data_IF_425459368956
#
_entry.id   IF_425459368956
#
_cell.length_a   1.000
_cell.length_b   1.000
_cell.length_c   1.000
_cell.angle_alpha   90.00
_cell.angle_beta   90.00
_cell.angle_gamma   90.00
#
_symmetry.space_group_name_H-M   'P 1'
#
loop_
_entity.id
_entity.type
_entity.pdbx_description
1 polymer ?
#
# COMPACT_ATOMS: atom_id res chain seq x y z
N UNK A 1 -26.84 -7.20 -33.39
CA UNK A 1 -26.06 -7.21 -31.74
C UNK A 1 -26.62 -7.62 -30.72
N UNK A 2 -25.62 -8.11 -29.99
CA UNK A 2 -25.88 -10.01 -28.91
C UNK A 2 -26.58 -9.37 -27.78
N UNK A 3 -27.87 -9.36 -26.93
CA UNK A 3 -28.10 -8.59 -25.96
C UNK A 3 -27.22 -9.01 -24.79
N UNK A 4 -26.68 -10.11 -24.89
CA UNK A 4 -26.44 -10.30 -23.71
C UNK A 4 -24.43 -10.02 -23.40
N UNK A 5 -23.95 -9.73 -24.70
CA UNK A 5 -22.58 -8.88 -24.22
C UNK A 5 -23.10 -7.60 -23.31
N UNK A 6 -24.53 -6.94 -23.33
CA UNK A 6 -24.28 -5.85 -23.06
C UNK A 6 -24.80 -5.48 -21.44
N UNK A 7 -25.17 -6.47 -20.60
CA UNK A 7 -25.46 -6.24 -19.58
C UNK A 7 -24.38 -6.66 -18.66
N UNK A 8 -23.63 -7.45 -18.62
CA UNK A 8 -22.21 -8.24 -18.36
C UNK A 8 -21.24 -7.32 -18.36
N UNK A 9 -20.58 -6.64 -19.25
CA UNK A 9 -19.73 -5.43 -19.43
C UNK A 9 -20.23 -4.22 -18.81
N UNK A 10 -21.56 -3.86 -18.88
CA UNK A 10 -22.35 -2.93 -18.06
C UNK A 10 -21.95 -3.21 -16.62
N UNK A 11 -22.38 -4.09 -16.13
CA UNK A 11 -22.14 -4.39 -14.38
C UNK A 11 -21.11 -4.02 -14.13
N UNK A 12 -19.55 -4.68 -15.04
CA UNK A 12 -18.52 -4.52 -14.78
C UNK A 12 -17.98 -3.37 -14.56
N UNK A 13 -18.33 -2.20 -15.81
CA UNK A 13 -17.87 -0.98 -15.53
C UNK A 13 -18.38 -0.31 -14.65
N UNK A 14 -19.68 -0.68 -14.16
CA UNK A 14 -20.44 -0.51 -12.82
C UNK A 14 -19.74 -0.49 -11.74
N UNK A 15 -19.31 -2.07 -11.81
CA UNK A 15 -18.57 -2.00 -10.18
C UNK A 15 -17.15 -1.54 -10.62
N UNK A 16 -16.26 -1.21 -11.80
CA UNK A 16 -14.90 -0.45 -11.19
C UNK A 16 -15.44 0.90 -11.16
N UNK A 17 -16.07 1.74 -11.70
CA UNK A 17 -16.82 2.81 -11.02
C UNK A 17 -17.04 3.39 -9.72
N UNK A 18 -17.41 2.29 -9.27
CA UNK A 18 -18.17 2.28 -7.86
C UNK A 18 -16.56 2.11 -7.39
N UNK A 19 -15.66 0.84 -7.52
CA UNK A 19 -14.60 0.69 -7.03
C UNK A 19 -13.44 1.88 -6.41
N UNK A 20 -13.56 2.58 -7.82
CA UNK A 20 -12.54 3.83 -7.85
C UNK A 20 -13.26 4.66 -6.98
N UNK A 21 -14.28 5.72 -7.39
CA UNK A 21 -15.22 6.84 -6.78
C UNK A 21 -15.37 6.36 -5.48
N UNK A 22 -15.85 5.49 -5.28
CA UNK A 22 -16.14 4.88 -3.27
C UNK A 22 -14.57 4.38 -2.95
N UNK A 23 -13.84 4.30 -3.63
CA UNK A 23 -12.45 4.71 -2.69
C UNK A 23 -11.88 6.04 -2.40
N UNK A 24 -12.01 7.00 -3.47
CA UNK A 24 -11.78 7.93 -4.21
C UNK A 24 -12.82 9.08 -2.62
N UNK A 25 -14.11 8.91 -2.76
CA UNK A 25 -14.69 9.58 -1.83
C UNK A 25 -15.11 9.11 -0.52
N UNK A 26 -15.29 8.34 -0.24
CA UNK A 26 -15.13 7.55 0.81
C UNK A 26 -13.17 7.68 2.05
N UNK A 27 -12.83 7.84 1.35
CA UNK A 27 -11.34 8.25 1.68
C UNK A 27 -11.04 9.48 1.99
N UNK A 28 -11.71 10.21 0.76
CA UNK A 28 -11.36 11.83 0.89
C UNK A 28 -12.56 11.92 2.23
N UNK A 29 -13.81 12.10 2.21
CA UNK A 29 -14.08 12.17 3.05
C UNK A 29 -14.06 11.64 5.26
N UNK A 30 -13.21 10.51 5.07
CA UNK A 30 -12.55 10.82 6.14
C UNK A 30 -11.50 11.45 6.56
N UNK A 31 -10.67 11.92 5.67
CA UNK A 31 -9.47 12.63 5.86
C UNK A 31 -9.86 13.96 7.08
N UNK A 32 -9.98 14.67 6.89
CA UNK A 32 -10.62 15.58 7.94
C UNK A 32 -11.27 15.77 9.01
N UNK A 33 -12.36 14.64 8.99
CA UNK A 33 -12.94 14.23 10.76
C UNK A 33 -11.29 13.44 11.23
N UNK A 34 -10.82 12.45 10.70
CA UNK A 34 -9.66 11.89 11.05
C UNK A 34 -8.65 12.68 11.70
N UNK A 35 -8.51 13.51 10.46
CA UNK A 35 -7.56 14.84 10.74
C UNK A 35 -7.70 15.49 12.73
N UNK A 36 -8.63 15.85 12.55
CA UNK A 36 -9.36 16.71 13.42
C UNK A 36 -9.27 15.46 14.93
N UNK A 37 -9.62 14.62 14.99
CA UNK A 37 -9.57 13.76 15.87
C UNK A 37 -8.39 13.27 16.42
N UNK A 38 -7.27 12.99 15.30
CA UNK A 38 -6.35 12.33 15.68
C UNK A 38 -5.43 13.78 16.73
N UNK A 39 -5.31 15.43 15.90
CA UNK A 39 -5.11 16.39 16.72
C UNK A 39 -5.83 16.27 18.07
N UNK A 40 -7.17 16.07 18.57
CA UNK A 40 -7.21 16.37 19.97
C UNK A 40 -7.38 14.84 20.60
N UNK A 41 -6.75 13.91 19.81
CA UNK A 41 -6.07 13.06 20.90
C UNK A 41 -4.33 13.26 20.80
N UNK A 42 -3.78 14.03 20.30
CA UNK A 42 -2.57 13.96 20.61
C UNK A 42 -1.58 13.35 19.70
N UNK A 43 -1.98 12.68 18.74
CA UNK A 43 -1.77 11.68 17.48
C UNK A 43 -0.75 12.56 16.34
N UNK A 44 0.70 13.31 17.38
CA UNK A 44 1.20 14.05 16.15
C UNK A 44 3.06 13.19 15.99
N UNK A 45 3.01 14.08 14.93
CA UNK A 45 4.72 13.92 15.01
C UNK A 45 5.32 15.02 14.36
N UNK A 46 6.53 15.04 14.41
CA UNK A 46 7.74 16.08 14.09
C UNK A 46 7.66 15.63 11.88
N UNK A 47 7.24 16.40 11.39
CA UNK A 47 7.07 16.29 9.71
C UNK A 47 9.14 16.81 9.38
N UNK A 48 9.03 16.66 8.08
CA UNK A 48 10.36 16.80 7.86
C UNK A 48 10.69 18.22 7.39
N UNK A 49 9.55 19.21 8.16
CA UNK A 49 9.95 21.12 8.16
C UNK A 49 9.67 21.39 10.10
N UNK A 50 10.30 20.38 10.72
CA UNK A 50 9.83 20.41 11.83
C UNK A 50 8.42 20.80 12.65
N UNK A 51 7.47 20.66 11.75
CA UNK A 51 5.99 21.48 12.33
C UNK A 51 5.31 19.65 12.44
N UNK A 52 4.33 19.81 13.88
CA UNK A 52 3.85 18.98 14.47
C UNK A 52 2.33 18.51 13.32
N UNK A 53 2.31 17.76 12.74
CA UNK A 53 0.99 17.20 12.02
C UNK A 53 0.53 15.73 12.35
N UNK A 54 -0.63 15.59 12.59
CA UNK A 54 -1.22 13.73 12.74
C UNK A 54 -0.80 12.97 11.82
N UNK A 55 -0.43 11.79 12.55
CA UNK A 55 0.20 10.53 12.26
C UNK A 55 -0.57 9.74 12.30
N UNK A 56 -0.60 8.70 11.16
CA UNK A 56 -1.19 7.52 11.08
C UNK A 56 -2.32 8.03 10.10
N UNK A 57 -2.36 8.91 9.54
CA UNK A 57 -3.69 9.43 8.66
C UNK A 57 -3.90 7.58 7.79
N UNK A 58 -3.01 7.01 7.44
CA UNK A 58 -3.38 6.02 6.66
C UNK A 58 -4.68 5.45 6.69
N UNK A 59 -5.90 5.63 8.12
CA UNK A 59 -6.56 5.31 8.47
C UNK A 59 -7.39 5.43 7.80
N UNK A 60 -7.33 6.58 7.18
CA UNK A 60 -8.55 7.05 6.25
C UNK A 60 -8.40 6.58 5.11
N UNK A 61 -7.16 6.24 4.31
CA UNK A 61 -7.23 5.15 3.43
C UNK A 61 -7.86 3.90 3.57
N UNK A 62 -7.80 3.34 4.55
CA UNK A 62 -8.24 1.91 5.36
C UNK A 62 -10.49 1.78 5.26
N UNK A 63 -10.29 3.35 5.67
CA UNK A 63 -11.42 3.16 5.51
C UNK A 63 -12.08 3.54 4.30
N UNK A 64 -11.51 4.32 3.33
CA UNK A 64 -12.31 3.98 2.10
C UNK A 64 -12.14 2.77 1.49
N UNK A 65 -11.42 2.17 1.19
CA UNK A 65 -11.19 0.73 1.29
C UNK A 65 -12.20 -0.11 1.26
N UNK A 66 -12.31 -0.37 3.13
CA UNK A 66 -12.89 -1.27 3.56
C UNK A 66 -14.12 -1.14 3.43
N UNK A 67 -14.49 0.57 3.42
CA UNK A 67 -16.13 0.81 2.84
C UNK A 67 -16.56 0.69 2.10
N UNK A 68 -15.45 1.09 0.82
CA UNK A 68 -16.32 0.93 -1.05
C UNK A 68 -16.47 -0.92 -0.64
N UNK A 69 -14.94 -1.71 -0.36
CA UNK A 69 -14.82 -3.30 -0.31
C UNK A 69 -16.48 -3.76 0.50
N UNK A 70 -17.01 -3.73 1.54
CA UNK A 70 -17.89 -4.01 1.93
C UNK A 70 -19.28 -3.50 0.80
N UNK A 71 -19.22 -2.42 0.47
CA UNK A 71 -20.23 -1.98 -0.41
C UNK A 71 -20.46 -2.84 -1.80
N UNK A 72 -19.36 -3.28 -2.28
CA UNK A 72 -19.07 -3.91 -3.39
C UNK A 72 -19.35 -5.59 -3.21
N UNK A 73 -19.06 -6.03 -1.62
CA UNK A 73 -19.23 -7.07 -1.40
C UNK A 73 -20.87 -7.55 -1.04
N UNK A 74 -21.92 -7.02 -0.34
CA UNK A 74 -23.07 -6.45 -0.69
C UNK A 74 -23.79 -6.94 -1.57
N UNK A 75 -23.06 -5.97 -2.68
CA UNK A 75 -23.71 -5.52 -3.77
C UNK A 75 -23.08 -6.35 -5.04
N UNK A 76 -22.44 -7.76 -4.62
CA UNK A 76 -21.74 -8.77 -5.44
C UNK A 76 -22.63 -9.27 -6.48
N UNK A 77 -24.05 -9.92 -6.33
CA UNK A 77 -25.24 -10.30 -6.73
C UNK A 77 -25.83 -8.86 -8.24
N UNK A 78 -25.79 -7.78 -7.56
CA UNK A 78 -25.74 -6.76 -8.49
C UNK A 78 -24.63 -6.27 -9.99
N UNK A 79 -23.27 -6.84 -9.12
CA UNK A 79 -22.35 -6.72 -10.63
C UNK A 79 -21.87 -7.72 -10.92
N UNK A 80 -22.77 -9.18 -10.38
CA UNK A 80 -22.20 -10.42 -11.65
C UNK A 80 -20.75 -10.83 -11.20
N UNK A 81 -20.29 -10.29 -9.71
CA UNK A 81 -19.10 -10.45 -9.19
C UNK A 81 -18.69 -12.36 -9.27
N UNK A 82 -17.76 -12.78 -10.13
CA UNK A 82 -17.60 -14.50 -10.06
C UNK A 82 -17.02 -14.34 -8.37
N UNK A 83 -17.15 -15.61 -7.58
CA UNK A 83 -16.81 -16.27 -7.14
C UNK A 83 -15.30 -15.36 -6.45
N UNK A 84 -14.12 -16.16 -7.57
CA UNK A 84 -13.21 -15.73 -7.96
C UNK A 84 -12.53 -14.52 -7.35
N UNK A 85 -13.30 -13.18 -8.05
CA UNK A 85 -13.03 -11.27 -7.96
C UNK A 85 -13.60 -11.86 -6.34
N UNK A 86 -14.65 -11.76 -5.71
CA UNK A 86 -14.72 -11.88 -4.37
C UNK A 86 -13.99 -12.13 -3.52
N UNK A 87 -13.05 -13.21 -3.74
CA UNK A 87 -11.66 -13.76 -3.02
C UNK A 87 -10.77 -13.14 -2.75
N UNK A 88 -10.63 -12.23 -4.57
CA UNK A 88 -9.63 -11.60 -4.54
C UNK A 88 -9.59 -10.37 -4.03
N UNK A 89 -10.62 -9.86 -3.92
CA UNK A 89 -11.48 -8.27 -2.90
C UNK A 89 -11.05 -8.74 -1.54
N UNK A 90 -11.52 -9.84 -1.21
CA UNK A 90 -11.27 -10.48 0.57
C UNK A 90 -9.99 -10.79 0.57
N UNK A 91 -8.72 -10.79 -0.13
CA UNK A 91 -7.34 -11.48 0.04
C UNK A 91 -6.81 -10.07 0.02
N UNK A 92 -7.11 -9.07 -0.64
CA UNK A 92 -6.60 -7.74 -0.76
C UNK A 92 -6.95 -7.23 0.03
N UNK A 93 -8.15 -6.91 1.19
CA UNK A 93 -8.88 -6.24 2.31
C UNK A 93 -8.18 -7.02 3.43
N UNK A 94 -8.15 -8.69 3.10
CA UNK A 94 -7.33 -8.95 4.71
C UNK A 94 -5.89 -8.92 4.66
N UNK A 95 -5.02 -8.65 4.34
CA UNK A 95 -4.01 -8.24 3.68
C UNK A 95 -3.32 -6.74 3.95
N UNK A 96 -4.33 -5.79 3.18
CA UNK A 96 -4.48 -4.49 3.56
C UNK A 96 -4.72 -4.37 4.65
N UNK A 97 -5.51 -4.55 5.56
CA UNK A 97 -5.87 -4.50 7.09
C UNK A 97 -5.37 -5.10 8.01
N UNK A 98 -4.26 -6.21 7.39
CA UNK A 98 -3.26 -6.45 8.48
C UNK A 98 -2.23 -6.14 8.64
N UNK A 99 -1.86 -5.55 7.56
CA UNK A 99 -0.28 -4.33 7.64
C UNK A 99 -0.74 -3.15 8.05
N UNK A 100 -1.68 -3.08 7.90
CA UNK A 100 -2.39 -1.78 8.34
C UNK A 100 -2.33 -1.60 9.80
N UNK A 101 -2.79 -2.73 11.03
CA UNK A 101 -2.63 -3.39 11.97
C UNK A 101 -1.53 -3.44 11.95
N UNK A 102 -0.31 -3.65 11.97
CA UNK A 102 1.10 -3.83 11.97
C UNK A 102 2.11 -2.37 11.84
N UNK A 103 1.38 -1.46 10.89
CA UNK A 103 2.12 -0.54 10.47
C UNK A 103 1.75 0.36 11.85
N UNK A 104 0.58 0.77 12.51
CA UNK A 104 -0.69 1.15 13.30
C UNK A 104 0.75 1.11 14.47
N UNK A 105 1.13 0.06 14.88
CA UNK A 105 1.73 -0.27 16.01
C UNK A 105 2.97 -0.14 16.22
N UNK A 106 3.71 -0.04 14.87
CA UNK A 106 5.17 0.71 14.64
C UNK A 106 4.76 2.53 15.29
N UNK A 107 3.50 2.89 14.25
CA UNK A 107 3.31 4.33 14.11
C UNK A 107 3.08 4.74 16.02
N UNK A 108 2.47 3.92 16.62
CA UNK A 108 1.97 4.18 18.14
C UNK A 108 3.20 4.14 19.03
N UNK A 109 4.04 2.94 18.90
CA UNK A 109 4.82 2.12 19.45
C UNK A 109 6.24 2.11 19.27
N UNK A 110 6.64 2.84 18.08
CA UNK A 110 8.19 2.89 17.53
C UNK A 110 9.17 3.31 18.17
N UNK A 111 10.11 3.15 19.03
CA UNK A 111 11.14 3.67 19.22
C UNK A 111 12.27 3.95 18.36
N UNK A 112 12.58 5.18 17.23
CA UNK A 112 13.53 5.27 16.50
C UNK A 112 15.02 5.01 16.68
N UNK A 113 15.55 4.53 17.41
CA UNK A 113 17.04 4.70 17.78
C UNK A 113 17.83 3.69 17.12
N UNK A 114 17.30 2.39 16.15
CA UNK A 114 17.93 2.04 15.29
C UNK A 114 17.48 1.84 14.44
N UNK A 115 18.11 1.86 12.76
CA UNK A 115 18.03 1.94 11.47
C UNK A 115 18.12 0.44 11.14
N UNK A 116 17.67 0.47 9.76
CA UNK A 116 18.01 -0.99 9.03
C UNK A 116 17.86 -2.44 9.60
N UNK A 117 17.38 -3.50 8.48
CA UNK A 117 17.56 -4.92 9.03
C UNK A 117 18.54 -5.32 9.34
N UNK A 118 19.87 -5.07 9.43
CA UNK A 118 21.01 -5.50 9.76
C UNK A 118 20.83 -5.15 11.17
N UNK A 119 20.70 -3.76 12.06
CA UNK A 119 21.20 -3.34 12.87
C UNK A 119 19.82 -3.84 14.12
N UNK A 120 18.80 -3.81 13.40
CA UNK A 120 17.49 -4.72 14.19
C UNK A 120 18.28 -6.46 14.38
N UNK A 121 18.51 -6.98 13.52
CA UNK A 121 18.86 -8.21 13.08
C UNK A 121 20.58 -8.52 14.26
N UNK A 122 20.77 -7.35 14.58
CA UNK A 122 22.23 -7.53 15.24
C UNK A 122 21.84 -6.98 16.61
N UNK A 123 21.19 -6.29 16.99
CA UNK A 123 20.53 -6.24 18.49
C UNK A 123 19.59 -7.37 18.97
N UNK A 124 19.29 -8.58 18.04
CA UNK A 124 18.38 -9.43 18.65
C UNK A 124 19.72 -10.40 18.95
N UNK A 125 20.48 -10.49 17.97
CA UNK A 125 21.55 -11.42 18.13
C UNK A 125 22.58 -11.67 19.02
N UNK A 126 23.11 -10.65 19.41
CA UNK A 126 24.09 -9.72 20.22
C UNK A 126 23.27 -9.69 21.92
N UNK A 127 22.46 -9.20 21.97
CA UNK A 127 21.49 -8.54 23.17
C UNK A 127 20.10 -9.14 23.48
N UNK A 128 19.49 -10.30 22.58
CA UNK A 128 18.64 -10.79 22.81
C UNK A 128 17.08 -9.81 22.97
N UNK A 129 17.53 -8.42 22.34
CA UNK A 129 16.20 -7.14 22.11
C UNK A 129 15.86 -7.43 21.06
N UNK A 130 14.62 -7.79 21.27
CA UNK A 130 13.18 -7.54 20.24
C UNK A 130 13.01 -6.07 19.94
N UNK A 131 13.62 -5.69 18.86
CA UNK A 131 13.02 -4.34 18.11
C UNK A 131 11.60 -4.46 17.50
N UNK A 132 11.13 -2.95 17.63
CA UNK A 132 9.71 -3.12 17.06
C UNK A 132 10.27 -3.31 15.09
N UNK A 133 11.16 -2.62 14.75
CA UNK A 133 11.60 -3.10 13.28
C UNK A 133 11.62 -4.47 13.18
N UNK A 134 12.05 -5.67 13.86
CA UNK A 134 12.09 -7.16 13.74
C UNK A 134 10.62 -7.67 13.64
N UNK A 135 9.97 -7.17 14.52
CA UNK A 135 8.46 -7.87 14.98
C UNK A 135 8.15 -6.87 13.35
N UNK A 136 8.29 -5.87 12.86
CA UNK A 136 7.58 -5.48 11.91
C UNK A 136 7.57 -6.22 10.79
N UNK A 137 9.05 -6.54 10.35
CA UNK A 137 9.47 -7.32 9.28
C UNK A 137 9.02 -8.64 9.44
N UNK A 138 8.75 -9.42 10.87
CA UNK A 138 8.59 -10.46 10.97
C UNK A 138 6.87 -10.69 10.40
N UNK A 139 6.16 -9.61 11.00
CA UNK A 139 4.38 -9.85 10.66
C UNK A 139 4.27 -9.61 9.80
N UNK A 140 5.06 -8.35 8.80
CA UNK A 140 5.04 -8.35 7.43
C UNK A 140 5.37 -9.44 6.46
N UNK A 141 5.97 -10.39 6.81
CA UNK A 141 6.41 -11.86 6.02
C UNK A 141 5.42 -12.57 6.40
N UNK A 142 4.72 -12.53 7.39
CA UNK A 142 3.99 -13.80 8.01
C UNK A 142 2.36 -12.98 7.48
N UNK A 143 1.78 -11.86 6.93
CA UNK A 143 0.93 -11.43 6.22
C UNK A 143 1.23 -11.88 4.81
N UNK A 144 2.54 -11.54 4.55
CA UNK A 144 2.74 -11.54 3.04
C UNK A 144 2.37 -13.28 2.66
N UNK A 145 2.92 -14.11 3.27
CA UNK A 145 3.06 -15.32 3.09
C UNK A 145 1.53 -16.03 3.52
N UNK A 146 0.64 -15.48 4.15
CA UNK A 146 -0.66 -15.71 4.46
C UNK A 146 -1.34 -15.39 3.39
N UNK A 147 -1.00 -14.41 2.73
CA UNK A 147 -1.88 -13.56 1.39
C UNK A 147 -1.45 -14.50 0.05
N UNK A 148 -0.44 -15.13 0.13
CA UNK A 148 -0.24 -15.26 -1.54
C UNK A 148 -0.77 -17.41 -1.14
N UNK A 149 -0.54 -18.27 0.67
CA UNK A 149 -1.33 -19.18 1.00
C UNK A 149 -2.68 -19.36 0.70
N UNK A 150 -3.65 -17.79 0.80
CA UNK A 150 -5.15 -17.89 0.43
C UNK A 150 -5.56 -18.04 -1.00
N UNK A 151 -4.49 -17.59 -1.53
CA UNK A 151 -4.64 -17.56 -3.21
C UNK A 151 -4.46 -19.29 -3.37
N UNK A 152 -4.52 -20.00 -2.96
CA UNK A 152 -3.63 -21.86 -3.20
C UNK A 152 -2.42 -21.86 -4.05
N UNK A 153 -1.36 -20.90 -3.56
CA UNK A 153 -0.25 -20.91 -3.99
C UNK A 153 1.04 -21.84 -2.76
N UNK A 154 1.72 -22.58 -3.71
CA UNK A 154 2.57 -23.73 -2.90
C UNK A 154 3.69 -23.70 -3.52
N UNK A 155 4.49 -24.34 -2.51
CA UNK A 155 5.71 -24.70 -2.83
C UNK A 155 6.20 -23.32 -3.17
N UNK A 156 7.47 -23.62 -4.36
CA UNK A 156 8.06 -22.32 -4.96
C UNK A 156 7.29 -20.75 -5.11
N UNK A 157 6.02 -20.81 -5.60
CA UNK A 157 4.87 -20.01 -5.93
C UNK A 157 4.36 -19.33 -4.61
N UNK A 158 4.26 -20.33 -3.33
CA UNK A 158 4.58 -19.36 -1.69
C UNK A 158 5.22 -18.79 -1.68
N UNK A 159 6.59 -19.12 -2.02
CA UNK A 159 7.49 -18.20 -1.63
C UNK A 159 8.31 -17.02 -2.69
N UNK A 160 7.61 -16.90 -3.87
CA UNK A 160 7.71 -15.87 -4.68
C UNK A 160 6.52 -14.83 -3.83
N UNK A 161 5.15 -15.73 -4.20
CA UNK A 161 3.94 -14.81 -3.46
C UNK A 161 3.95 -13.89 -2.26
N UNK A 162 4.52 -14.44 -1.37
CA UNK A 162 4.88 -14.59 0.22
C UNK A 162 6.03 -13.05 0.15
N UNK A 163 7.01 -12.96 -0.48
CA UNK A 163 7.90 -12.30 -0.63
C UNK A 163 8.10 -11.08 -1.41
N UNK A 164 6.95 -11.13 -2.29
CA UNK A 164 6.35 -10.36 -2.98
C UNK A 164 5.28 -9.21 -2.67
N UNK A 165 4.78 -10.01 -1.51
CA UNK A 165 3.47 -9.06 -1.04
C UNK A 165 4.57 -8.31 0.12
N UNK A 166 4.89 -9.21 1.24
CA UNK A 166 5.99 -8.62 2.00
C UNK A 166 6.91 -7.24 1.55
N UNK A 167 7.75 -7.59 0.16
CA UNK A 167 8.65 -6.21 -0.05
C UNK A 167 7.67 -5.21 -0.83
N UNK A 168 6.82 -5.47 -0.91
CA UNK A 168 6.05 -4.75 -1.54
C UNK A 168 5.53 -3.67 -0.93
N UNK A 169 4.98 -4.49 0.24
CA UNK A 169 4.56 -2.81 1.32
C UNK A 169 5.42 -2.44 2.06
N UNK A 170 7.22 -3.18 2.59
CA UNK A 170 8.41 -2.39 2.66
C UNK A 170 8.34 -1.14 2.31
N UNK A 171 8.43 -1.42 0.17
CA UNK A 171 8.83 -0.47 -0.33
C UNK A 171 8.44 0.86 -0.24
N UNK A 172 6.94 0.62 -0.25
CA UNK A 172 6.24 1.28 -0.54
C UNK A 172 6.30 2.46 1.20
N UNK A 173 6.78 1.99 1.88
CA UNK A 173 6.78 2.42 3.44
C UNK A 173 8.49 3.40 3.58
N UNK A 174 9.24 2.45 3.14
CA UNK A 174 10.47 3.18 2.21
C UNK A 174 10.58 4.72 1.83
N UNK A 175 9.41 4.65 0.70
CA UNK A 175 9.29 6.09 0.17
C UNK A 175 8.41 7.03 1.23
N UNK A 176 8.36 6.74 1.89
CA UNK A 176 7.18 7.22 3.33
C UNK A 176 8.39 8.63 4.04
N UNK A 177 9.08 8.70 3.61
CA UNK A 177 9.86 9.60 4.10
C UNK A 177 9.92 11.25 3.83
N UNK A 178 9.00 11.13 2.54
CA UNK A 178 8.79 12.79 2.62
C UNK A 178 7.08 12.69 1.65
N UNK A 179 6.49 13.79 1.80
CA UNK A 179 5.14 14.49 0.98
C UNK A 179 5.38 13.98 -0.17
N UNK A 180 4.31 13.03 -0.21
CA UNK A 180 4.01 12.42 -1.55
C UNK A 180 4.49 11.32 -2.55
N UNK A 181 5.70 10.63 -1.55
CA UNK A 181 6.65 10.05 -2.33
C UNK A 181 5.72 8.54 -2.41
N UNK A 182 5.65 8.19 -0.85
CA UNK A 182 4.64 6.79 -1.10
C UNK A 182 3.24 6.87 -1.87
N UNK A 183 2.78 7.85 -2.45
CA UNK A 183 1.32 8.02 -3.40
C UNK A 183 1.91 7.87 -4.80
N UNK A 184 3.19 8.51 -5.31
CA UNK A 184 3.98 8.06 -6.15
C UNK A 184 4.64 6.96 -6.56
N UNK A 185 5.09 6.45 -5.68
CA UNK A 185 5.69 4.67 -5.76
C UNK A 185 4.13 4.37 -6.25
N UNK A 186 3.27 4.10 -5.51
CA UNK A 186 2.08 3.17 -5.28
C UNK A 186 1.39 3.52 -6.87
N UNK A 187 1.41 5.03 -7.32
CA UNK A 187 0.68 5.20 -8.41
C UNK A 187 1.98 4.74 -9.53
N UNK A 188 3.04 4.77 -9.37
CA UNK A 188 3.49 4.09 -10.20
C UNK A 188 3.97 2.63 -10.22
N UNK A 189 3.72 2.26 -9.46
CA UNK A 189 3.20 1.04 -9.44
C UNK A 189 2.22 -0.13 -10.27
N UNK A 190 0.88 1.45 -9.26
CA UNK A 190 -0.51 0.76 -10.54
C UNK A 190 -0.24 0.85 -12.23
N UNK A 191 0.67 1.72 -12.52
CA UNK A 191 1.24 2.15 -13.99
C UNK A 191 1.50 1.08 -14.42
N UNK A 192 2.73 0.89 -13.58
CA UNK A 192 3.53 -0.83 -14.25
C UNK A 192 2.29 -1.77 -14.13
N UNK A 193 1.64 -2.28 -13.46
CA UNK A 193 0.94 -3.35 -12.90
C UNK A 193 -0.31 -2.98 -14.37
N UNK A 194 -0.73 -2.37 -14.53
CA UNK A 194 -1.71 -2.05 -15.48
C UNK A 194 -1.35 -1.93 -17.16
N UNK A 195 0.77 -2.02 -17.54
CA UNK A 195 1.27 -2.31 -18.69
C UNK A 195 1.37 -3.73 -18.78
N UNK A 196 1.42 -4.60 -17.89
CA UNK A 196 2.07 -5.73 -17.95
C UNK A 196 0.74 -6.83 -17.03
N UNK A 197 -0.53 -6.47 -17.19
CA UNK A 197 -1.39 -7.45 -16.44
C UNK A 197 -2.81 -6.62 -16.80
N UNK A 198 -3.62 -7.42 -17.69
CA UNK A 198 -4.87 -6.74 -18.16
C UNK A 198 -5.72 -7.46 -17.44
N UNK A 199 -5.62 -8.75 -16.62
CA UNK A 199 -6.07 -8.94 -15.42
C UNK A 199 -6.16 -8.17 -14.06
N UNK A 200 -4.65 -6.88 -13.92
CA UNK A 200 -5.54 -6.05 -12.94
C UNK A 200 -6.12 -5.02 -13.28
N UNK A 201 -6.23 -4.75 -15.00
CA UNK A 201 -7.01 -3.33 -15.22
C UNK A 201 -8.19 -4.19 -14.87
N UNK A 202 -8.77 -5.12 -15.27
CA UNK A 202 -10.07 -5.79 -14.66
C UNK A 202 -10.36 -6.00 -12.67
N UNK A 203 -9.39 -5.84 -12.19
CA UNK A 203 -9.72 -6.39 -10.78
C UNK A 203 -10.25 -5.13 -10.16
N UNK A 204 -11.41 -4.91 -10.09
CA UNK A 204 -12.33 -3.73 -8.94
C UNK A 204 -11.03 -3.28 -8.03
N UNK A 205 -10.04 -4.11 -7.30
CA UNK A 205 -8.71 -3.81 -6.29
C UNK A 205 -8.44 -3.09 -6.55
N UNK A 206 -7.65 -3.02 -7.88
CA UNK A 206 -7.17 -2.02 -8.75
C UNK A 206 -7.50 -0.83 -8.45
N UNK A 207 -8.57 -0.54 -8.86
CA UNK A 207 -9.56 0.22 -9.63
C UNK A 207 -9.75 1.52 -7.53
N UNK A 208 -10.08 0.39 -6.62
CA UNK A 208 -10.19 1.03 -5.30
C UNK A 208 -9.13 1.56 -4.92
N UNK A 209 -7.68 0.61 -4.83
CA UNK A 209 -6.62 1.23 -4.19
C UNK A 209 -5.82 2.39 -5.27
N UNK A 210 -6.11 2.81 -6.42
CA UNK A 210 -6.16 4.29 -7.19
C UNK A 210 -6.85 5.09 -6.96
N UNK A 211 -8.27 4.89 -6.79
CA UNK A 211 -9.22 6.23 -6.00
C UNK A 211 -9.34 6.66 -4.90
N UNK A 212 -8.22 5.60 -4.13
CA UNK A 212 -8.16 5.92 -2.49
C UNK A 212 -6.80 6.77 -2.56
N UNK A 213 -5.73 6.17 -3.21
CA UNK A 213 -4.47 6.67 -3.28
C UNK A 213 -4.49 8.35 -4.26
N UNK A 214 -5.38 8.34 -4.71
CA UNK A 214 -5.86 10.06 -5.46
C UNK A 214 -6.48 10.71 -4.44
N UNK A 215 -7.11 10.13 -3.77
CA UNK A 215 -8.03 11.05 -2.94
C UNK A 215 -6.89 11.39 -1.30
N UNK A 216 -5.81 11.21 -1.12
CA UNK A 216 -5.53 11.07 -0.24
C UNK A 216 -3.83 11.93 -0.78
N UNK A 217 -3.43 11.69 -2.01
CA UNK A 217 -2.51 12.50 -2.25
C UNK A 217 -2.20 13.69 -2.37
N UNK A 218 -3.34 14.50 -2.46
CA UNK A 218 -3.72 15.83 -2.17
C UNK A 218 -2.93 17.00 -0.81
N UNK A 219 -3.73 15.81 0.12
CA UNK A 219 -3.13 16.34 1.61
C UNK A 219 -1.40 15.60 1.89
N UNK A 220 -1.46 14.90 1.39
CA UNK A 220 0.02 14.37 1.32
C UNK A 220 0.94 15.40 0.97
N UNK A 221 0.90 15.67 -0.18
CA UNK A 221 2.02 16.36 -0.89
C UNK A 221 1.57 17.86 -0.24
N UNK A 222 0.75 18.32 0.41
CA UNK A 222 0.85 19.59 1.43
C UNK A 222 1.64 19.51 2.66
N UNK A 223 1.87 18.20 2.76
CA UNK A 223 2.47 17.72 4.20
C UNK A 223 0.95 18.34 5.22
N UNK A 224 0.25 18.06 5.08
CA UNK A 224 -0.73 18.43 6.45
C UNK A 224 -1.22 17.39 7.23
N UNK A 225 -0.76 16.02 6.39
CA UNK A 225 -0.77 14.75 7.29
C UNK A 225 0.25 14.03 6.64
N UNK A 226 0.61 12.97 7.65
CA UNK A 226 1.43 11.95 7.66
C UNK A 226 0.73 10.41 7.70
N UNK A 227 1.08 9.84 6.13
CA UNK A 227 0.36 8.48 6.19
C UNK A 227 0.77 7.62 7.29
N UNK A 228 1.78 7.68 7.39
CA UNK A 228 2.24 6.38 8.69
C UNK A 228 3.06 5.41 8.24
N UNK A 229 3.26 4.00 8.75
CA UNK A 229 3.78 3.10 8.53
C UNK A 229 2.54 2.15 8.67
N UNK A 230 1.62 2.94 8.74
CA UNK A 230 0.06 2.42 8.76
C UNK A 230 -0.46 2.28 7.48
N UNK A 231 -0.31 3.64 6.78
CA UNK A 231 -0.90 3.82 5.34
C UNK A 231 0.17 3.27 4.44
N UNK A 232 1.21 3.55 4.50
CA UNK A 232 2.34 2.78 3.47
C UNK A 232 2.52 1.90 3.17
N UNK A 233 2.39 1.15 4.54
CA UNK A 233 2.44 -0.73 4.04
C UNK A 233 0.93 -1.55 3.78
N UNK A 234 -0.43 -0.33 3.82
CA UNK A 234 -1.80 -0.97 3.57
C UNK A 234 -1.85 -1.05 2.32
N UNK A 235 -0.99 0.43 1.52
CA UNK A 235 -0.70 0.51 0.32
C UNK A 235 -0.23 -1.02 -0.37
N UNK A 236 1.42 -0.68 -0.25
CA UNK A 236 2.02 -1.90 -0.42
C UNK A 236 1.75 -2.93 -0.68
N UNK A 237 1.08 -3.28 0.72
CA UNK A 237 0.70 -4.75 0.78
C UNK A 237 -0.44 -5.33 -0.35
N UNK A 238 -1.28 -4.17 -0.69
CA UNK A 238 -2.50 -4.09 -1.27
C UNK A 238 -2.03 -4.44 -2.67
N UNK A 239 -0.82 -3.09 -3.77
CA UNK A 239 -0.10 -3.87 -4.37
C UNK A 239 0.65 -5.16 -4.90
N UNK A 240 1.09 -5.11 -3.92
CA UNK A 240 1.33 -6.82 -3.79
C UNK A 240 0.80 -8.20 -3.72
N UNK A 241 0.07 -8.10 -3.41
CA UNK A 241 -1.30 -8.59 -3.56
C UNK A 241 -2.29 -8.23 -4.75
N UNK A 242 -2.33 -7.56 -4.93
CA UNK A 242 -2.36 -7.40 -6.57
C UNK A 242 -1.19 -8.38 -7.99
N UNK A 243 -0.33 -7.67 -7.88
CA UNK A 243 0.46 -8.86 -8.32
C UNK A 243 0.49 -9.90 -8.23
N UNK A 244 0.31 -10.63 -6.94
CA UNK A 244 0.60 -12.20 -6.74
C UNK A 244 -0.91 -12.65 -7.34
N UNK A 245 -2.16 -12.22 -7.52
CA UNK A 245 -3.26 -12.39 -7.92
C UNK A 245 -3.21 -12.27 -9.57
N UNK A 246 -2.95 -11.41 -9.86
CA UNK A 246 -3.43 -10.90 -11.45
C UNK A 246 -2.26 -11.20 -12.64
N UNK A 247 -0.89 -11.48 -12.01
CA UNK A 247 0.58 -11.48 -12.58
C UNK A 247 0.69 -13.15 -12.89
N UNK A 248 1.72 -13.33 -14.19
CA UNK A 248 1.87 -14.59 -14.48
C UNK A 248 2.81 -14.54 -13.36
N UNK A 249 3.68 -15.46 -13.16
CA UNK A 249 4.65 -16.60 -12.34
C UNK A 249 6.26 -15.36 -12.97
N UNK A 250 6.41 -14.78 -14.16
CA UNK A 250 7.86 -14.94 -14.75
C UNK A 250 7.48 -12.81 -14.31
N UNK A 251 6.39 -12.66 -14.87
CA UNK A 251 6.57 -11.15 -13.89
C UNK A 251 6.45 -10.45 -12.63
N UNK A 252 5.93 -11.81 -11.82
CA UNK A 252 5.82 -12.16 -10.43
C UNK A 252 7.51 -12.02 -9.84
N UNK A 253 8.01 -12.80 -10.73
CA UNK A 253 9.53 -13.17 -10.39
C UNK A 253 10.73 -11.95 -10.50
N UNK A 254 10.45 -11.29 -12.18
CA UNK A 254 10.83 -9.79 -12.18
C UNK A 254 10.31 -8.45 -11.54
N UNK A 255 9.42 -8.68 -10.90
CA UNK A 255 9.08 -7.52 -9.89
C UNK A 255 9.15 -7.96 -8.54
N UNK A 256 9.32 -8.98 -8.04
CA UNK A 256 10.01 -9.19 -6.75
C UNK A 256 12.00 -9.31 -6.69
N UNK A 257 12.13 -8.89 -7.86
CA UNK A 257 13.85 -9.09 -8.45
C UNK A 257 14.15 -7.45 -8.50
N UNK A 258 12.94 -6.57 -8.27
CA UNK A 258 12.82 -5.44 -8.59
C UNK A 258 12.95 -5.04 -7.21
N UNK A 259 12.12 -5.28 -6.63
CA UNK A 259 11.91 -5.26 -4.86
C UNK A 259 13.19 -5.52 -4.10
N UNK A 260 13.97 -6.89 -4.44
CA UNK A 260 14.99 -7.17 -3.66
C UNK A 260 16.03 -6.44 -3.69
N UNK A 261 16.07 -6.24 -5.52
CA UNK A 261 17.33 -4.67 -5.77
C UNK A 261 17.43 -3.49 -4.90
N UNK A 262 16.01 -3.08 -4.89
CA UNK A 262 16.05 -2.04 -4.10
C UNK A 262 15.85 -2.15 -3.01
N UNK A 263 15.66 -3.21 -2.32
CA UNK A 263 15.94 -3.43 -0.21
C UNK A 263 17.67 -3.58 -0.83
N UNK A 264 18.47 -4.41 -1.13
CA UNK A 264 19.57 -4.73 -1.12
C UNK A 264 20.65 -2.47 -1.44
N UNK A 265 19.88 -2.40 -2.30
CA UNK A 265 20.57 -0.75 -2.73
C UNK A 265 20.57 0.29 -1.03
N UNK A 266 18.96 0.16 -0.51
CA UNK A 266 18.50 0.64 0.65
C UNK A 266 19.42 0.60 1.71
N UNK A 267 19.43 -0.94 1.86
CA UNK A 267 20.55 -1.31 3.04
C UNK A 267 22.14 -0.55 3.26
N UNK A 268 22.45 0.29 1.70
CA UNK A 268 23.75 0.87 2.02
C UNK A 268 23.72 2.14 1.55
N UNK A 269 22.36 2.37 0.73
CA UNK A 269 22.67 3.77 0.43
C UNK A 269 21.16 4.43 0.41
N UNK A 270 21.36 5.80 1.02
CA UNK A 270 19.72 6.67 0.86
C UNK A 270 19.21 6.78 -0.10
N UNK A 271 18.27 6.49 -0.22
CA UNK A 271 16.89 6.32 -1.52
C UNK A 271 16.81 8.35 -1.50
N UNK A 272 16.55 8.92 -0.28
CA UNK A 272 16.34 10.17 -0.62
C UNK A 272 17.82 10.94 -0.96
N UNK A 273 18.88 10.57 -0.73
CA UNK A 273 19.96 11.93 -1.14
C UNK A 273 20.25 11.15 -2.58
N UNK A 274 19.75 9.72 -3.18
CA UNK A 274 19.99 9.28 -4.83
C UNK A 274 18.94 10.19 -5.34
N UNK A 275 17.63 10.39 -4.99
CA UNK A 275 16.37 11.19 -5.57
C UNK A 275 17.39 12.66 -5.47
N UNK A 276 18.29 13.28 -4.61
CA UNK A 276 18.57 14.46 -4.17
C UNK A 276 19.29 14.62 -5.41
N UNK A 277 20.38 13.92 -5.39
CA UNK A 277 21.86 13.77 -6.86
C UNK A 277 21.09 13.78 -8.17
N UNK A 278 19.73 13.39 -8.51
CA UNK A 278 19.25 13.01 -10.10
C UNK A 278 18.86 13.69 -10.13
N UNK A 279 18.47 14.71 -11.35
CA UNK A 279 18.02 15.78 -11.83
C UNK A 279 16.31 15.53 -11.98
N UNK A 280 16.52 14.57 -12.57
CA UNK A 280 15.01 13.79 -12.69
C UNK A 280 14.56 13.33 -12.09
N UNK A 281 14.77 12.42 -10.70
CA UNK A 281 14.41 11.99 -9.72
C UNK A 281 13.91 13.31 -9.00
N UNK A 282 14.82 14.38 -8.85
CA UNK A 282 14.47 15.27 -7.54
C UNK A 282 13.01 16.21 -8.52
N UNK A 283 13.33 16.50 -9.73
CA UNK A 283 11.64 16.87 -10.43
C UNK A 283 10.76 16.18 -10.17
N UNK A 284 10.45 14.69 -10.61
CA UNK A 284 9.60 14.10 -10.07
C UNK A 284 9.27 14.21 -8.41
N UNK A 285 10.14 13.82 -7.56
CA UNK A 285 9.90 13.95 -6.46
C UNK A 285 9.33 15.39 -5.68
N UNK A 286 9.86 16.70 -5.87
CA UNK A 286 9.35 17.93 -5.84
C UNK A 286 7.99 18.31 -6.91
N UNK A 287 7.55 17.60 -7.84
CA UNK A 287 6.47 17.69 -8.53
C UNK A 287 5.05 17.64 -7.63
N UNK A 288 4.52 18.75 -8.00
CA UNK A 288 2.88 18.97 -7.01
C UNK A 288 3.10 19.42 -5.67
N UNK A 289 4.67 19.32 -5.02
CA UNK A 289 4.71 20.28 -3.81
C UNK A 289 4.32 21.51 -3.92
N UNK A 290 3.40 22.03 -2.59
CA UNK A 290 3.94 23.82 -2.74
C UNK A 290 5.17 23.99 -2.09
N UNK A 291 5.66 25.06 -3.38
CA UNK A 291 7.14 25.60 -2.74
C UNK A 291 7.25 26.16 -1.42
N UNK A 292 8.62 25.34 -0.81
CA UNK A 292 8.35 25.50 0.29
C UNK A 292 9.06 26.78 0.41
#
# INVERSE_FOLDING_TARGET
MNPFFNDTMIRWFACIFVAFWGGYLLTNGLIEPLKKAFVAAGFLRVNYRGQNIPVGLGVSLWGGVFGTMAMLLMLSDVFALSWLQVQDLLAVLAVSTGFLVVGLLDDLAGNREASGLRGHLTQFLRHGEVTTGLLKAGFGLLLGFLGAYLTGAEGWKLLLGGFTVALSANSVNMLDLRPGRACKGVLLALAVLAAVSLRGMESPAYWLLLGATLAYFPDDLRAHTMMGDAGSNLLGGGVGMLVVLTCTTTTMTVWLGVLVLLHLYAEKYSISETIEKNRLLRWLDVLGRQAS
#
